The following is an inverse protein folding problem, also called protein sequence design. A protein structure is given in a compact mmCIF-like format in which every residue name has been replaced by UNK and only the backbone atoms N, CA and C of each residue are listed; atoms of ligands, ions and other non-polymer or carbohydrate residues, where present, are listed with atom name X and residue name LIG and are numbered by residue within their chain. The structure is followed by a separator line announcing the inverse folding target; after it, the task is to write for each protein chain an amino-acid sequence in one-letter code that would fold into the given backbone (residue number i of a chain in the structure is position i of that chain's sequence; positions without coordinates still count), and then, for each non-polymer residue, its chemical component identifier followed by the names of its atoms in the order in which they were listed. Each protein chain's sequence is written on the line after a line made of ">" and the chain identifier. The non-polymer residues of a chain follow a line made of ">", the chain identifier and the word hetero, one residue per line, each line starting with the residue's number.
data_IF_843607653170
#
_entry.id   IF_843607653170
#
_cell.length_a   1.000
_cell.length_b   1.000
_cell.length_c   1.000
_cell.angle_alpha   90.00
_cell.angle_beta   90.00
_cell.angle_gamma   90.00
#
_symmetry.space_group_name_H-M   'P 1'
#
loop_
_entity.id
_entity.type
_entity.pdbx_description
1 polymer ?
#
# COMPACT_ATOMS: atom_id res chain seq x y z
N UNK A 1 14.04 13.70 -7.77
CA UNK A 1 13.27 12.93 -6.56
C UNK A 1 11.84 13.68 -5.55
N UNK A 2 11.89 14.67 -5.80
CA UNK A 2 10.56 15.19 -4.77
C UNK A 2 9.44 15.52 -5.88
N UNK A 3 10.13 15.29 -6.79
CA UNK A 3 8.39 15.53 -8.26
C UNK A 3 8.07 14.23 -8.17
N UNK A 4 8.37 12.95 -7.98
CA UNK A 4 8.55 12.11 -8.97
C UNK A 4 7.67 11.09 -7.77
N UNK A 5 7.21 11.44 -6.63
CA UNK A 5 6.54 10.51 -5.48
C UNK A 5 7.03 10.38 -4.30
N UNK A 6 8.26 10.43 -4.49
CA UNK A 6 9.38 10.30 -3.25
C UNK A 6 8.55 10.55 -1.69
N UNK A 7 8.09 12.11 -2.14
CA UNK A 7 7.62 12.69 -0.80
C UNK A 7 6.23 12.42 -0.45
N UNK A 8 6.22 11.19 -0.91
CA UNK A 8 4.11 10.91 -0.98
C UNK A 8 4.15 9.33 -0.28
N UNK A 9 4.93 9.42 0.01
CA UNK A 9 5.08 7.80 0.73
C UNK A 9 5.38 7.91 2.33
N UNK A 10 4.59 7.32 2.60
CA UNK A 10 4.41 7.50 4.39
C UNK A 10 4.68 5.86 4.60
N UNK A 11 4.85 5.66 5.99
CA UNK A 11 5.00 4.28 6.69
C UNK A 11 3.60 3.60 7.37
N UNK A 12 3.59 2.73 6.85
CA UNK A 12 2.55 1.73 7.06
C UNK A 12 3.05 0.68 7.89
N UNK A 13 2.35 0.17 8.80
CA UNK A 13 3.06 -1.66 9.30
C UNK A 13 4.70 -1.54 9.11
N UNK A 14 5.15 -2.27 8.80
CA UNK A 14 6.26 -2.70 8.33
C UNK A 14 7.02 -2.45 6.57
N UNK A 15 5.51 -1.74 6.12
CA UNK A 15 5.76 -1.41 4.73
C UNK A 15 5.02 -0.31 4.19
N UNK A 16 4.78 0.30 3.29
CA UNK A 16 4.53 1.87 3.08
C UNK A 16 2.88 1.97 2.20
N UNK A 17 2.47 3.29 2.61
CA UNK A 17 1.14 3.69 2.12
C UNK A 17 1.77 4.90 1.42
N UNK A 18 0.70 5.14 0.37
CA UNK A 18 0.71 6.23 -0.35
C UNK A 18 -0.66 7.47 -0.13
N UNK A 19 -0.97 9.18 0.73
CA UNK A 19 -1.53 9.65 0.44
C UNK A 19 -2.46 9.59 -0.92
N UNK A 20 -3.99 9.99 -0.79
CA UNK A 20 -4.55 10.33 -2.45
C UNK A 20 -5.70 11.01 -1.89
N UNK A 21 -5.82 11.47 -0.88
CA UNK A 21 -6.56 12.55 -0.62
C UNK A 21 -6.46 13.13 0.49
N UNK A 22 -7.09 14.33 1.00
CA UNK A 22 -7.24 14.92 2.38
C UNK A 22 -6.65 14.15 3.32
N UNK A 23 -7.78 13.11 3.70
CA UNK A 23 -7.84 12.26 4.83
C UNK A 23 -7.45 10.90 4.86
N UNK A 24 -7.02 10.59 3.37
CA UNK A 24 -6.89 9.26 3.06
C UNK A 24 -5.47 8.60 2.18
N UNK A 25 -5.36 7.43 2.75
CA UNK A 25 -3.83 7.01 2.35
C UNK A 25 -4.73 5.57 1.22
N UNK A 26 -3.80 5.14 0.47
CA UNK A 26 -3.89 3.94 0.01
C UNK A 26 -2.67 2.64 0.02
N UNK A 27 -2.82 1.45 -0.17
CA UNK A 27 -1.68 0.64 0.62
C UNK A 27 -2.23 -0.89 0.22
N UNK A 28 -1.71 -1.81 -0.10
CA UNK A 28 -2.15 -2.93 -0.21
C UNK A 28 -2.67 -3.68 1.40
N UNK A 29 -3.95 -4.23 0.70
CA UNK A 29 -4.65 -5.10 1.61
C UNK A 29 -4.01 -6.43 2.26
N UNK A 30 -3.09 -7.03 1.91
CA UNK A 30 -2.41 -8.16 2.63
C UNK A 30 -1.39 -7.71 3.60
N UNK A 31 -0.58 -5.76 3.77
CA UNK A 31 -0.35 -5.64 4.54
C UNK A 31 -0.72 -5.52 5.77
N UNK A 32 -2.22 -5.52 5.86
CA UNK A 32 -2.89 -5.56 6.92
C UNK A 32 -2.93 -4.16 7.60
N UNK A 33 -3.66 -4.66 8.97
CA UNK A 33 -3.26 -3.09 10.18
C UNK A 33 -4.68 -3.32 10.54
N UNK A 34 -4.73 -2.51 11.43
CA UNK A 34 -6.32 -2.06 12.38
C UNK A 34 -6.65 -0.58 12.57
N UNK A 35 -7.78 0.00 12.44
CA UNK A 35 -7.98 0.86 13.10
C UNK A 35 -8.02 1.71 14.40
N UNK A 36 -7.23 2.67 14.54
CA UNK A 36 -6.15 2.86 15.33
C UNK A 36 -4.73 2.75 15.12
N UNK A 37 -4.53 2.05 14.31
CA UNK A 37 -2.88 2.15 14.03
C UNK A 37 -2.30 3.16 13.25
N UNK A 38 -1.47 3.88 13.74
CA UNK A 38 -0.62 4.96 13.22
C UNK A 38 0.37 5.12 11.43
N UNK A 39 -0.48 5.82 10.93
CA UNK A 39 0.57 5.96 9.53
C UNK A 39 1.68 6.80 9.67
N UNK A 40 2.34 6.88 9.41
CA UNK A 40 3.58 8.22 9.43
C UNK A 40 4.06 8.77 8.19
N UNK A 41 3.59 10.11 8.30
CA UNK A 41 3.73 10.55 6.76
C UNK A 41 4.25 12.33 7.00
N UNK A 42 5.55 12.26 6.62
CA UNK A 42 6.90 13.49 6.57
C UNK A 42 7.05 13.59 7.94
N UNK A 43 7.46 12.95 8.64
CA UNK A 43 7.47 12.46 10.51
C UNK A 43 6.50 13.19 11.66
N UNK A 44 5.03 13.17 11.03
CA UNK A 44 4.07 13.42 11.15
C UNK A 44 2.85 12.08 11.66
N UNK A 45 2.95 11.52 12.85
CA UNK A 45 1.24 10.13 13.04
C UNK A 45 0.31 10.93 12.78
N UNK A 46 -0.32 10.11 12.19
CA UNK A 46 -1.95 10.09 11.90
C UNK A 46 -2.59 8.90 12.47
N UNK A 47 -3.63 8.93 13.26
CA UNK A 47 -3.86 7.77 13.46
C UNK A 47 -5.41 7.21 12.62
N UNK A 48 -5.37 6.03 11.89
CA UNK A 48 -6.35 5.53 11.37
C UNK A 48 -8.10 5.43 12.37
N UNK A 49 -8.96 5.97 11.56
CA UNK A 49 -10.40 6.25 12.04
C UNK A 49 -11.09 5.26 11.25
N UNK A 50 -11.24 4.82 9.92
CA UNK A 50 -11.84 3.94 9.37
C UNK A 50 -10.92 3.13 8.03
N UNK A 51 -11.63 1.70 7.55
CA UNK A 51 -10.72 0.80 6.78
C UNK A 51 -12.01 0.75 5.99
N UNK A 52 -11.47 0.68 4.12
CA UNK A 52 -12.26 0.15 3.36
C UNK A 52 -11.42 -0.24 2.30
N UNK A 53 -11.55 -1.81 2.57
CA UNK A 53 -11.17 -2.78 1.63
C UNK A 53 -11.70 -2.72 0.52
N UNK A 54 -10.92 -2.87 -0.98
CA UNK A 54 -11.52 -2.92 -2.27
C UNK A 54 -12.14 -4.58 -2.47
N UNK A 55 -13.38 -5.11 -2.67
CA UNK A 55 -13.94 -6.01 -2.64
C UNK A 55 -13.92 -6.95 -4.28
N UNK A 56 -12.97 -6.49 -4.48
CA UNK A 56 -12.39 -6.75 -5.85
C UNK A 56 -10.79 -6.64 -6.34
N UNK A 57 -10.01 -6.12 -5.38
CA UNK A 57 -9.05 -5.98 -5.88
C UNK A 57 -7.86 -6.05 -4.74
N UNK A 58 -6.59 -6.39 -4.21
CA UNK A 58 -5.94 -5.95 -3.14
C UNK A 58 -5.04 -4.45 -2.56
N UNK A 59 -6.62 -3.77 -3.33
CA UNK A 59 -5.94 -2.50 -2.46
C UNK A 59 -6.98 -2.14 -0.93
N UNK A 60 -6.57 -1.43 -0.11
CA UNK A 60 -6.86 -1.28 0.76
C UNK A 60 -6.73 0.91 1.35
N UNK A 61 -7.63 1.29 1.51
CA UNK A 61 -7.59 2.92 1.57
C UNK A 61 -8.04 2.66 3.00
N UNK A 62 -7.19 3.51 3.65
CA UNK A 62 -7.35 4.06 5.08
C UNK A 62 -7.55 5.53 5.13
N UNK A 63 -8.78 5.59 5.94
CA UNK A 63 -9.20 7.32 6.18
C UNK A 63 -8.18 7.32 7.85
N UNK A 64 -7.68 8.55 7.65
CA UNK A 64 -6.53 9.04 9.02
C UNK A 64 -7.54 10.22 10.28
N UNK A 65 -7.55 10.37 11.05
CA UNK A 65 -7.89 12.20 11.92
C UNK A 65 -6.58 12.84 11.72
N UNK A 66 -7.21 14.25 11.10
CA UNK A 66 -6.26 15.31 10.49
C UNK A 66 -6.12 15.15 9.16
N UNK A 67 -5.63 16.03 8.63
CA UNK A 67 -5.41 16.07 6.97
C UNK A 67 -3.87 15.97 6.49
N UNK A 68 -3.42 15.70 5.34
CA UNK A 68 -2.18 15.54 4.95
C UNK A 68 -1.73 16.77 4.30
N UNK A 69 -0.68 17.13 4.21
CA UNK A 69 -0.21 18.36 3.51
C UNK A 69 -0.48 18.20 2.01
N UNK A 70 -0.33 16.91 1.49
CA UNK A 70 -0.11 16.78 0.06
C UNK A 70 -0.51 15.26 -0.24
N UNK A 71 -1.22 15.11 -1.56
CA UNK A 71 -1.26 13.78 -1.72
C UNK A 71 -0.68 13.47 -2.91
N UNK A 72 -0.97 12.15 -3.50
CA UNK A 72 -0.94 11.81 -5.03
C UNK A 72 -2.20 11.50 -5.86
N UNK A 73 -1.67 12.17 -6.94
CA UNK A 73 -2.69 12.45 -8.24
C UNK A 73 -2.77 10.83 -8.77
N UNK A 74 -4.02 10.40 -9.35
CA UNK A 74 -3.86 9.17 -9.46
C UNK A 74 -3.81 9.39 -11.06
N UNK A 75 -3.21 8.10 -11.55
CA UNK A 75 -3.12 8.45 -13.11
C UNK A 75 -4.37 7.45 -13.45
N UNK A 76 -4.75 8.51 -14.88
CA UNK A 76 -6.06 8.44 -15.46
C UNK A 76 -5.86 8.30 -16.82
N UNK A 77 -4.51 8.11 -17.42
CA UNK A 77 -4.04 7.79 -18.54
C UNK A 77 -4.87 6.95 -19.63
N UNK A 78 -4.30 6.92 -21.24
CA UNK A 78 -5.05 6.20 -21.95
C UNK A 78 -4.44 4.31 -21.53
N UNK A 79 -3.13 4.35 -21.93
CA UNK A 79 -2.06 3.08 -21.50
C UNK A 79 -0.70 3.37 -20.51
N UNK A 80 -0.89 2.27 -19.81
CA UNK A 80 0.62 2.29 -19.02
C UNK A 80 1.69 1.52 -19.48
N UNK A 81 1.08 0.45 -20.43
CA UNK A 81 2.10 -0.12 -21.15
C UNK A 81 3.36 0.65 -22.08
N UNK A 82 4.79 0.62 -21.66
CA UNK A 82 5.52 1.35 -22.36
C UNK A 82 5.93 2.17 -21.83
N UNK A 83 5.28 2.92 -20.56
CA UNK A 83 5.26 3.64 -20.04
C UNK A 83 6.81 3.72 -19.10
N UNK A 84 7.72 4.58 -18.89
CA UNK A 84 8.28 4.83 -17.69
C UNK A 84 7.68 5.00 -16.24
N UNK A 85 8.22 3.88 -15.58
CA UNK A 85 8.16 4.25 -14.04
C UNK A 85 9.36 4.52 -12.72
N UNK A 86 8.39 4.86 -12.16
CA UNK A 86 9.46 5.18 -10.76
C UNK A 86 8.42 4.59 -9.13
N UNK A 87 9.00 3.27 -9.23
CA UNK A 87 8.92 2.76 -7.58
C UNK A 87 9.18 2.63 -6.55
N UNK A 88 8.74 2.68 -5.57
CA UNK A 88 9.30 3.41 -3.81
C UNK A 88 9.25 1.56 -3.02
N UNK A 89 9.61 1.52 -1.94
CA UNK A 89 9.51 0.38 -1.30
C UNK A 89 10.31 0.56 -0.26
N UNK A 90 10.51 0.05 1.12
CA UNK A 90 11.33 0.16 2.30
C UNK A 90 11.84 -1.26 2.98
N UNK A 91 11.63 -2.02 1.44
CA UNK A 91 11.85 -3.56 1.69
C UNK A 91 13.28 -3.97 1.63
N UNK A 92 13.95 -5.58 1.45
CA UNK A 92 14.85 -6.14 1.51
C UNK A 92 16.23 -5.09 0.93
N UNK A 93 17.25 -5.69 1.31
CA UNK A 93 18.38 -5.32 0.41
C UNK A 93 18.92 -6.12 -0.85
N UNK A 94 19.30 -5.80 -1.54
CA UNK A 94 20.03 -7.05 -2.66
C UNK A 94 20.82 -7.70 -1.35
N UNK A 95 20.98 -8.91 -1.96
CA UNK A 95 21.51 -10.16 -0.98
C UNK A 95 22.62 -10.95 -1.97
N UNK A 96 22.59 -12.29 -1.63
CA UNK A 96 23.52 -13.10 -2.23
C UNK A 96 23.43 -13.15 -4.14
N UNK A 97 24.17 -12.89 -4.43
CA UNK A 97 24.48 -13.44 -6.11
C UNK A 97 23.69 -14.76 -6.40
N UNK A 98 22.91 -14.95 -7.41
CA UNK A 98 22.58 -16.39 -7.97
C UNK A 98 23.30 -16.34 -9.35
N UNK A 99 24.04 -17.58 -8.84
CA UNK A 99 24.68 -18.03 -10.34
C UNK A 99 24.46 -19.36 -10.68
N UNK A 100 24.21 -19.53 -12.32
CA UNK A 100 24.33 -20.68 -13.00
C UNK A 100 25.21 -21.25 -13.60
N UNK A 101 26.12 -22.17 -13.79
CA UNK A 101 27.51 -22.17 -14.27
C UNK A 101 28.32 -21.14 -14.43
N UNK A 102 28.71 -20.23 -13.40
CA UNK A 102 29.23 -19.37 -13.11
C UNK A 102 28.28 -17.71 -14.25
N UNK A 103 27.35 -17.59 -14.63
CA UNK A 103 26.76 -16.70 -15.63
C UNK A 103 25.77 -16.34 -14.22
N UNK A 104 26.02 -14.78 -13.82
CA UNK A 104 24.96 -14.78 -13.09
C UNK A 104 23.20 -14.24 -13.66
N UNK A 105 22.39 -14.67 -12.46
CA UNK A 105 20.89 -14.70 -13.14
C UNK A 105 20.03 -13.69 -12.33
N UNK A 106 21.00 -13.01 -11.24
CA UNK A 106 20.34 -12.16 -10.46
C UNK A 106 20.64 -12.40 -9.11
N UNK A 107 19.61 -11.88 -8.07
CA UNK A 107 20.19 -11.38 -6.87
C UNK A 107 18.95 -12.05 -6.12
N UNK A 108 19.03 -13.09 -4.76
CA UNK A 108 18.80 -13.52 -3.58
C UNK A 108 18.23 -12.09 -3.06
N UNK A 109 16.89 -11.84 -2.42
CA UNK A 109 16.37 -11.14 -1.13
C UNK A 109 17.49 -11.21 0.00
N UNK A 110 17.92 -9.71 0.18
CA UNK A 110 18.38 -9.70 1.23
C UNK A 110 17.88 -9.37 2.69
N UNK A 111 18.87 -8.66 3.67
CA UNK A 111 18.11 -8.34 5.29
C UNK A 111 17.20 -7.32 4.97
N UNK A 112 16.02 -7.19 5.65
CA UNK A 112 14.98 -6.19 5.73
C UNK A 112 15.89 -5.15 6.64
N UNK A 113 16.04 -3.69 6.54
CA UNK A 113 16.38 -2.78 6.66
C UNK A 113 15.49 -1.52 6.86
N UNK A 114 14.46 -1.17 6.76
CA UNK A 114 12.82 -0.74 6.38
C UNK A 114 13.53 0.27 6.26
N UNK A 115 14.47 0.81 5.13
CA UNK A 115 14.86 1.90 4.46
C UNK A 115 14.16 2.24 3.31
N UNK A 116 13.64 3.45 3.02
CA UNK A 116 12.69 4.06 1.93
C UNK A 116 13.85 3.57 0.85
N UNK A 117 13.30 3.17 -0.21
CA UNK A 117 14.35 3.21 -1.83
C UNK A 117 13.17 3.47 -2.91
N UNK A 118 13.88 3.99 -3.67
CA UNK A 118 13.36 3.75 -5.32
C UNK A 118 14.08 3.22 -6.15
N UNK A 119 13.51 3.00 -7.66
CA UNK A 119 14.19 2.79 -8.40
C UNK A 119 13.33 3.10 -9.86
N UNK A 120 13.80 2.49 -10.58
CA UNK A 120 13.13 3.10 -12.30
C UNK A 120 13.03 1.67 -12.56
N UNK A 121 11.90 1.34 -14.01
CA UNK A 121 11.95 0.45 -14.32
C UNK A 121 10.42 0.83 -15.83
N UNK A 122 10.25 -0.18 -16.81
CA UNK A 122 9.21 0.54 -17.79
C UNK A 122 7.91 -0.39 -16.99
N UNK A 123 6.78 -0.01 -17.77
CA UNK A 123 5.23 -1.41 -17.61
C UNK A 123 5.63 -1.66 -18.79
N UNK A 124 5.65 -3.46 -18.69
CA UNK A 124 5.64 -4.58 -19.29
C UNK A 124 4.61 -5.19 -20.33
N UNK A 125 3.88 -5.06 -19.45
CA UNK A 125 2.17 -5.41 -20.25
C UNK A 125 1.21 -5.12 -18.82
N UNK A 126 -0.16 -5.71 -19.31
CA UNK A 126 -1.04 -5.38 -18.12
C UNK A 126 -1.45 -6.92 -18.23
N UNK A 127 -1.97 -7.12 -17.12
CA UNK A 127 -3.21 -8.86 -17.22
C UNK A 127 -3.78 -8.88 -16.13
N UNK A 128 -5.15 -9.95 -16.34
CA UNK A 128 -5.89 -9.60 -15.07
C UNK A 128 -5.55 -10.15 -13.76
N UNK A 129 -6.00 -9.46 -12.89
CA UNK A 129 -5.46 -9.97 -11.58
C UNK A 129 -6.12 -11.79 -11.17
N UNK A 130 -5.36 -12.47 -11.55
CA UNK A 130 -5.57 -14.05 -11.01
C UNK A 130 -6.29 -14.39 -9.60
N UNK A 131 -6.05 -13.63 -8.57
CA UNK A 131 -7.15 -13.91 -7.18
C UNK A 131 -7.88 -12.80 -7.10
N UNK A 132 -8.14 -11.62 -8.08
CA UNK A 132 -9.66 -10.56 -7.94
C UNK A 132 -10.09 -10.40 -9.50
N UNK A 133 -11.49 -11.13 -9.08
CA UNK A 133 -12.09 -10.80 -10.27
C UNK A 133 -12.81 -9.25 -10.52
N UNK A 134 -11.86 -8.62 -11.99
CA UNK A 134 -12.39 -7.36 -12.45
C UNK A 134 -11.25 -6.75 -11.64
N UNK A 135 -9.90 -6.91 -11.37
CA UNK A 135 -8.84 -6.11 -11.42
C UNK A 135 -7.61 -6.72 -12.00
N UNK A 136 -7.25 -5.62 -12.31
CA UNK A 136 -5.59 -5.95 -13.51
C UNK A 136 -4.69 -5.58 -12.57
N UNK A 137 -3.50 -5.97 -13.13
CA UNK A 137 -2.00 -6.04 -12.84
C UNK A 137 -0.96 -5.53 -13.81
N UNK A 138 -0.13 -4.54 -13.54
CA UNK A 138 0.64 -3.94 -14.03
C UNK A 138 2.01 -4.76 -14.16
N UNK A 139 2.72 -5.47 -14.83
CA UNK A 139 3.72 -6.21 -15.04
C UNK A 139 4.77 -6.10 -15.23
N UNK A 140 5.77 -5.79 -14.41
CA UNK A 140 7.12 -5.18 -14.59
C UNK A 140 8.61 -6.08 -14.58
N UNK A 141 9.02 -6.13 -15.77
CA UNK A 141 9.97 -7.36 -15.94
C UNK A 141 11.49 -6.12 -15.04
N UNK A 142 12.70 -7.55 -14.60
CA UNK A 142 13.72 -6.83 -14.39
C UNK A 142 14.55 -7.18 -15.35
N UNK A 143 14.93 -6.34 -15.70
CA UNK A 143 16.06 -6.60 -17.24
C UNK A 143 17.62 -6.55 -16.54
N UNK A 144 18.52 -7.01 -17.03
CA UNK A 144 19.95 -6.45 -16.40
C UNK A 144 20.15 -5.24 -16.57
N UNK A 145 19.97 -4.44 -17.72
CA UNK A 145 20.78 -3.40 -17.95
C UNK A 145 19.79 -2.20 -19.02
N UNK A 146 18.22 -2.65 -18.44
CA UNK A 146 17.79 -1.82 -18.93
C UNK A 146 17.46 -0.14 -18.68
N UNK A 147 17.44 0.25 -17.36
CA UNK A 147 17.84 1.48 -17.05
C UNK A 147 19.14 1.56 -15.68
N UNK A 148 19.41 2.55 -15.66
CA UNK A 148 20.93 2.73 -14.36
C UNK A 148 20.15 2.44 -13.08
N UNK A 149 19.16 2.99 -12.67
CA UNK A 149 18.21 2.69 -11.34
C UNK A 149 17.28 1.19 -12.04
N UNK A 150 17.50 0.51 -12.15
CA UNK A 150 16.65 -0.45 -12.45
C UNK A 150 15.94 -1.41 -11.35
N UNK A 151 15.06 -1.85 -11.12
CA UNK A 151 14.09 -1.61 -9.58
C UNK A 151 13.53 -3.41 -9.95
N UNK A 152 14.06 -4.37 -8.69
CA UNK A 152 12.76 -5.24 -8.54
C UNK A 152 12.54 -5.10 -7.35
N UNK A 153 11.15 -5.59 -6.84
CA UNK A 153 10.76 -5.50 -5.28
C UNK A 153 11.30 -6.67 -4.60
N UNK A 154 11.11 -6.79 -3.36
CA UNK A 154 11.40 -7.41 -2.64
C UNK A 154 10.69 -7.67 -1.39
N UNK A 155 11.00 -8.55 -0.12
CA UNK A 155 10.20 -8.57 1.01
C UNK A 155 10.15 -7.42 1.43
N UNK A 156 8.88 -6.75 1.89
CA UNK A 156 8.46 -5.47 2.55
C UNK A 156 7.99 -4.38 1.71
N UNK A 157 8.21 -4.54 0.45
CA UNK A 157 7.96 -3.43 -0.47
C UNK A 157 6.60 -3.20 -0.98
N UNK A 158 5.99 -4.13 -0.24
CA UNK A 158 4.40 -3.89 -0.40
C UNK A 158 3.30 -2.78 0.15
N UNK A 159 2.69 -2.29 -0.46
CA UNK A 159 1.84 -1.27 -0.28
C UNK A 159 2.67 0.35 -0.61
N UNK A 160 4.19 -0.01 -1.48
CA UNK A 160 4.24 1.25 -1.87
C UNK A 160 4.04 1.45 -3.54
N UNK A 161 3.77 2.82 -3.48
CA UNK A 161 3.46 3.48 -4.55
C UNK A 161 4.42 3.29 -6.29
N UNK A 162 3.49 2.69 -7.25
CA UNK A 162 4.12 3.05 -8.23
C UNK A 162 3.66 4.17 -8.69
N UNK A 163 4.63 4.77 -9.96
CA UNK A 163 4.04 6.15 -10.46
C UNK A 163 4.71 6.25 -12.18
N UNK A 164 3.63 7.02 -12.52
CA UNK A 164 3.99 6.79 -14.01
C UNK A 164 4.39 8.45 -14.40
N UNK A 165 5.24 9.09 -15.57
CA UNK A 165 5.48 10.62 -15.58
C UNK A 165 4.00 10.60 -16.83
N UNK A 166 2.90 11.21 -16.47
CA UNK A 166 1.61 11.71 -17.38
C UNK A 166 2.30 13.74 -17.48
N UNK A 167 2.08 13.88 -18.42
CA UNK A 167 1.98 15.57 -18.93
C UNK A 167 2.78 16.35 -18.27
N UNK A 168 4.28 15.12 -18.26
CA UNK A 168 5.30 16.20 -16.90
C UNK A 168 5.35 16.30 -15.30
N UNK A 169 3.79 15.94 -15.35
CA UNK A 169 3.30 15.35 -13.89
C UNK A 169 3.35 13.96 -13.13
N UNK A 170 3.86 13.37 -12.15
CA UNK A 170 4.37 12.13 -11.63
C UNK A 170 2.96 11.64 -10.91
N UNK A 171 1.85 10.53 -11.44
CA UNK A 171 1.10 10.10 -10.85
C UNK A 171 0.78 8.90 -10.49
N UNK A 172 0.28 8.41 -10.03
CA UNK A 172 0.00 7.22 -9.09
C UNK A 172 -0.36 6.37 -9.76
N UNK A 173 0.30 5.02 -10.39
CA UNK A 173 -0.46 3.93 -11.35
C UNK A 173 -0.60 2.47 -10.88
N UNK A 174 -0.09 2.82 -9.91
CA UNK A 174 -0.17 1.07 -9.00
C UNK A 174 0.80 1.20 -7.65
N UNK A 175 0.09 0.12 -7.22
CA UNK A 175 0.57 -0.26 -5.34
C UNK A 175 1.08 -1.15 -5.80
N UNK A 176 2.53 -1.60 -5.21
CA UNK A 176 2.93 -2.92 -5.10
C UNK A 176 2.73 -4.16 -4.45
N UNK A 177 2.39 -5.25 -5.15
CA UNK A 177 1.44 -6.70 -4.66
C UNK A 177 2.78 -7.52 -4.52
N UNK A 178 3.13 -8.20 -5.71
CA UNK A 178 3.98 -9.14 -5.78
C UNK A 178 5.24 -9.57 -6.65
N UNK A 179 5.98 -10.18 -6.88
CA UNK A 179 6.72 -10.40 -7.89
C UNK A 179 6.81 -12.24 -8.25
N UNK A 180 7.15 -12.77 -9.13
CA UNK A 180 7.52 -13.89 -9.19
C UNK A 180 7.89 -15.14 -8.49
N UNK A 181 7.36 -16.53 -8.20
CA UNK A 181 7.64 -16.93 -7.38
C UNK A 181 9.11 -17.32 -7.26
N UNK A 182 9.76 -18.55 -5.59
CA UNK A 182 10.63 -18.95 -5.44
C UNK A 182 11.48 -19.49 -6.43
N UNK A 183 12.46 -19.31 -6.31
CA UNK A 183 13.20 -19.77 -7.12
C UNK A 183 14.37 -21.14 -6.86
N UNK A 184 14.81 -22.19 -7.56
CA UNK A 184 16.04 -22.75 -6.92
C UNK A 184 16.96 -23.44 -7.90
N UNK A 185 18.42 -23.56 -7.33
CA UNK A 185 19.46 -24.29 -8.83
C UNK A 185 19.12 -25.44 -8.58
N UNK A 186 18.28 -26.13 -8.15
CA UNK A 186 18.13 -28.08 -8.08
C UNK A 186 16.98 -28.10 -7.95
N UNK A 187 16.52 -29.42 -8.07
CA UNK A 187 15.49 -30.06 -8.50
C UNK A 187 14.67 -30.52 -7.11
N UNK A 188 15.48 -30.12 -6.15
CA UNK A 188 14.53 -30.81 -5.04
C UNK A 188 15.40 -29.57 -3.92
N UNK A 189 14.98 -30.06 -2.24
CA UNK A 189 15.54 -28.68 -1.60
C UNK A 189 14.66 -27.42 -1.14
N UNK A 190 15.45 -26.62 -0.52
CA UNK A 190 14.80 -25.46 -0.20
C UNK A 190 15.00 -23.95 -1.19
N UNK A 191 14.32 -23.85 -1.54
CA UNK A 191 14.09 -22.57 -2.27
C UNK A 191 14.62 -21.31 -1.81
N UNK A 192 14.69 -20.34 -2.57
CA UNK A 192 14.74 -18.93 -2.28
C UNK A 192 13.98 -17.61 -2.82
N UNK A 193 13.66 -16.65 -1.97
CA UNK A 193 12.81 -15.36 -2.93
C UNK A 193 14.29 -14.28 -3.70
N UNK A 194 14.04 -13.94 -4.79
CA UNK A 194 15.42 -13.37 -5.41
C UNK A 194 14.36 -12.58 -6.38
N UNK A 195 15.16 -11.01 -6.74
CA UNK A 195 15.42 -10.43 -8.11
C UNK A 195 15.96 -11.06 -9.06
N UNK A 196 15.07 -11.93 -10.33
CA UNK A 196 16.11 -12.47 -11.05
C UNK A 196 15.89 -11.72 -12.68
N UNK A 197 16.89 -11.53 -13.24
CA UNK A 197 16.69 -11.15 -14.74
C UNK A 197 16.86 -11.82 -15.76
N UNK A 198 16.80 -13.32 -15.08
CA UNK A 198 17.07 -14.30 -16.01
C UNK A 198 16.60 -15.70 -15.76
N UNK A 199 15.78 -16.29 -15.72
CA UNK A 199 15.31 -17.34 -14.97
C UNK A 199 15.97 -18.94 -15.74
N UNK A 200 16.66 -18.38 -16.63
CA UNK A 200 16.80 -19.43 -17.70
C UNK A 200 18.13 -21.02 -16.91
N UNK A 201 17.65 -22.18 -16.62
CA UNK A 201 18.18 -23.05 -15.99
C UNK A 201 18.61 -22.98 -14.30
N UNK A 202 17.13 -21.93 -13.92
CA UNK A 202 16.47 -22.36 -12.30
C UNK A 202 15.82 -22.84 -12.83
N UNK A 203 14.98 -23.48 -11.33
CA UNK A 203 14.10 -24.13 -10.73
C UNK A 203 12.87 -23.21 -10.43
N UNK A 204 11.56 -23.04 -10.67
CA UNK A 204 10.58 -22.54 -10.23
C UNK A 204 9.59 -23.34 -9.22
N UNK A 205 9.43 -22.44 -8.70
CA UNK A 205 8.21 -23.23 -7.79
C UNK A 205 7.23 -23.03 -8.04
N UNK A 206 6.18 -24.43 -8.21
CA UNK A 206 4.94 -24.47 -8.71
C UNK A 206 4.31 -25.55 -7.79
N UNK A 207 2.77 -25.44 -7.44
CA UNK A 207 1.69 -26.43 -7.10
C UNK A 207 2.40 -27.51 -6.83
N UNK A 208 3.51 -28.63 -8.08
CA UNK A 208 3.55 -29.47 -8.18
C UNK A 208 5.21 -29.77 -8.10
N UNK A 209 5.77 -28.91 -7.01
CA UNK A 209 7.28 -28.87 -7.28
C UNK A 209 7.92 -27.95 -7.88
N UNK A 210 9.27 -28.20 -7.62
CA UNK A 210 10.48 -27.69 -8.76
C UNK A 210 10.35 -27.84 -10.06
N UNK A 211 10.44 -27.16 -11.39
CA UNK A 211 9.97 -26.74 -12.42
C UNK A 211 11.19 -26.40 -13.28
N UNK A 212 12.01 -27.14 -13.90
CA UNK A 212 13.38 -26.29 -14.39
C UNK A 212 12.49 -25.16 -15.86
N UNK A 213 13.00 -24.41 -15.56
CA UNK A 213 12.78 -22.99 -16.81
C UNK A 213 13.60 -23.49 -17.58
N UNK A 214 13.70 -23.40 -18.98
CA UNK A 214 14.44 -23.92 -19.85
C UNK A 214 15.81 -22.60 -20.28
N UNK A 215 16.86 -22.76 -20.48
CA UNK A 215 17.68 -21.80 -21.05
C UNK A 215 17.72 -21.33 -22.37
N UNK A 216 17.33 -19.97 -22.90
CA UNK A 216 17.33 -19.41 -24.04
C UNK A 216 18.04 -18.51 -24.46
N UNK A 217 18.31 -18.59 -25.78
CA UNK A 217 19.48 -17.40 -25.85
C UNK A 217 19.57 -15.64 -25.48
N UNK A 218 18.25 -15.39 -25.06
CA UNK A 218 17.56 -14.48 -24.52
C UNK A 218 17.37 -14.30 -23.31
N UNK A 219 17.42 -13.68 -22.07
CA UNK A 219 17.37 -13.34 -20.66
C UNK A 219 15.86 -13.43 -20.31
N UNK A 220 15.48 -14.28 -19.76
CA UNK A 220 13.63 -14.50 -19.39
C UNK A 220 13.96 -13.87 -18.10
N UNK A 221 13.62 -12.99 -17.98
CA UNK A 221 13.46 -11.83 -17.13
C UNK A 221 12.10 -11.94 -16.34
N UNK A 222 12.52 -12.38 -15.41
CA UNK A 222 11.35 -12.34 -13.82
C UNK A 222 10.71 -10.75 -13.41
N UNK A 223 9.42 -10.53 -13.07
CA UNK A 223 8.71 -10.07 -12.99
C UNK A 223 8.15 -9.82 -11.57
N UNK A 224 7.45 -8.14 -11.04
CA UNK A 224 6.74 -8.02 -9.94
C UNK A 224 5.75 -7.35 -10.84
N UNK A 225 4.97 -7.61 -9.76
CA UNK A 225 3.23 -6.73 -9.92
C UNK A 225 3.02 -5.71 -9.07
N UNK A 226 2.02 -4.89 -9.59
CA UNK A 226 1.30 -3.88 -8.64
C UNK A 226 -0.49 -3.64 -9.30
N UNK A 227 -1.14 -3.48 -8.14
CA UNK A 227 -2.61 -3.51 -8.48
C UNK A 227 -2.23 -2.32 -9.23
N UNK A 228 -3.39 -2.08 -10.30
CA UNK A 228 -3.70 -1.31 -11.30
C UNK A 228 -4.69 -0.35 -10.80
N UNK A 229 -4.31 1.05 -10.64
CA UNK A 229 -5.43 2.05 -10.14
C UNK A 229 -6.17 2.34 -11.45
N UNK A 230 -5.72 2.77 -12.55
CA UNK A 230 -6.80 2.96 -13.45
C UNK A 230 -8.23 2.07 -13.33
N UNK A 231 -8.20 0.59 -13.24
CA UNK A 231 -9.39 -0.22 -13.49
C UNK A 231 -10.37 -0.05 -11.80
N UNK A 232 -9.87 0.34 -11.11
CA UNK A 232 -10.61 0.69 -9.50
C UNK A 232 -10.37 2.37 -8.97
N UNK A 233 -10.25 3.16 -10.36
CA UNK A 233 -10.29 4.59 -10.03
C UNK A 233 -11.93 5.08 -9.51
N UNK A 234 -13.19 4.59 -10.14
CA UNK A 234 -14.22 4.81 -10.02
C UNK A 234 -14.76 4.41 -8.26
N UNK A 235 -14.15 3.54 -8.13
CA UNK A 235 -14.17 2.57 -6.69
C UNK A 235 -13.35 3.53 -5.54
N UNK A 236 -11.96 4.28 -5.67
CA UNK A 236 -10.79 4.55 -5.69
C UNK A 236 -11.93 6.40 -5.07
N UNK A 237 -12.44 6.81 -6.25
CA UNK A 237 -12.63 8.06 -5.96
C UNK A 237 -14.19 8.16 -5.48
N UNK A 238 -15.25 6.93 -5.09
CA UNK A 238 -16.60 7.01 -4.92
C UNK A 238 -15.76 6.82 -2.91
N UNK A 239 -14.70 6.28 -2.91
CA UNK A 239 -14.51 6.09 -0.83
C UNK A 239 -14.03 7.62 -0.55
N UNK A 240 -13.09 8.17 -1.47
CA UNK A 240 -12.35 9.58 -1.50
C UNK A 240 -13.26 10.79 -1.69
N UNK A 241 -15.16 10.69 -1.90
CA UNK A 241 -15.59 11.60 -1.96
C UNK A 241 -17.11 11.21 -1.24
N UNK A 242 -16.54 9.79 -0.50
CA UNK A 242 -17.85 9.37 0.64
C UNK A 242 -17.91 10.43 1.72
N UNK A 243 -18.86 10.48 2.51
CA UNK A 243 -19.10 10.96 4.06
C UNK A 243 -17.51 10.62 4.83
N UNK A 244 -16.57 11.58 5.04
CA UNK A 244 -15.80 11.33 6.47
C UNK A 244 -16.43 10.81 7.73
N UNK A 245 -15.66 9.34 8.06
CA UNK A 245 -15.95 8.72 9.35
C UNK A 245 -16.04 9.91 10.92
N UNK A 246 -17.11 10.13 11.37
CA UNK A 246 -16.95 10.90 12.39
C UNK A 246 -15.85 10.76 13.71
N UNK A 247 -15.13 11.32 13.77
CA UNK A 247 -13.68 11.08 14.70
C UNK A 247 -14.40 11.82 16.11
N UNK A 248 -14.85 10.97 16.87
CA UNK A 248 -14.74 11.31 18.60
C UNK A 248 -13.49 11.09 19.06
N UNK A 249 -13.32 12.69 19.58
CA UNK A 249 -12.55 13.06 20.48
C UNK A 249 -12.53 13.62 21.94
N UNK A 250 -11.76 13.49 22.48
CA UNK A 250 -12.15 13.63 24.52
C UNK A 250 -10.86 14.46 24.76
N UNK A 251 -11.32 15.82 25.63
CA UNK A 251 -10.28 16.49 26.49
C UNK A 251 -10.75 16.26 27.79
N UNK A 252 -9.57 16.42 29.01
CA UNK A 252 -9.83 16.45 30.69
C UNK A 252 -10.31 18.21 30.53
N UNK A 253 -10.46 18.77 29.84
CA UNK A 253 -11.23 20.56 30.08
C UNK A 253 -11.36 21.53 28.97
N UNK A 254 -12.32 21.78 28.71
CA UNK A 254 -13.29 22.72 27.34
C UNK A 254 -12.09 23.44 26.24
N UNK A 255 -11.11 23.67 27.00
CA UNK A 255 -9.76 24.42 26.13
C UNK A 255 -8.95 23.39 26.01
N UNK A 256 -8.71 22.17 26.66
CA UNK A 256 -7.40 21.73 26.27
C UNK A 256 -7.11 20.78 25.06
N UNK A 257 -6.00 19.92 25.09
CA UNK A 257 -5.84 19.15 24.03
C UNK A 257 -6.74 18.00 23.88
N UNK A 258 -7.28 17.62 22.77
CA UNK A 258 -8.04 16.82 22.44
C UNK A 258 -7.61 15.47 21.76
N UNK A 259 -7.54 14.43 22.30
CA UNK A 259 -7.09 13.38 21.31
C UNK A 259 -8.28 12.24 20.92
N UNK A 260 -7.61 11.64 20.05
CA UNK A 260 -9.15 10.41 19.36
C UNK A 260 -9.31 9.73 20.42
N UNK A 261 -10.58 9.12 20.51
CA UNK A 261 -11.27 8.13 21.48
C UNK A 261 -10.78 6.92 21.07
N UNK A 262 -10.29 5.47 21.50
CA UNK A 262 -10.08 4.82 20.84
C UNK A 262 -11.10 3.83 21.11
N UNK A 263 -11.63 3.03 20.60
CA UNK A 263 -12.57 2.20 20.86
C UNK A 263 -13.84 2.19 20.83
N UNK A 264 -13.98 3.94 19.62
CA UNK A 264 -15.61 4.20 19.96
C UNK A 264 -15.99 3.40 18.68
N UNK A 265 -17.31 2.96 19.33
CA UNK A 265 -18.44 2.38 18.41
C UNK A 265 -19.51 3.40 17.16
N UNK A 266 -18.67 3.79 16.12
CA UNK A 266 -20.07 4.09 15.21
C UNK A 266 -20.61 4.00 14.24
N UNK A 267 -22.06 4.17 14.59
CA UNK A 267 -23.14 3.57 13.95
C UNK A 267 -23.56 4.72 13.15
N UNK A 268 -23.00 4.86 11.31
CA UNK A 268 -23.28 6.33 10.81
C UNK A 268 -24.42 6.37 10.37
N UNK A 269 -25.83 5.06 10.46
CA UNK A 269 -26.59 4.78 9.75
C UNK A 269 -27.64 5.75 10.89
N UNK A 270 -27.72 5.47 12.09
CA UNK A 270 -28.25 6.09 13.41
C UNK A 270 -27.68 6.71 13.66
N UNK A 271 -26.54 7.74 12.88
CA UNK A 271 -25.59 8.64 13.51
C UNK A 271 -25.45 8.80 15.29
N UNK A 272 -24.71 7.83 15.65
CA UNK A 272 -24.59 7.40 17.31
C UNK A 272 -23.22 6.70 17.13
N UNK A 273 -22.73 7.85 18.66
CA UNK A 273 -21.44 6.69 19.41
C UNK A 273 -21.24 6.57 20.26
N UNK A 274 -20.53 5.06 20.24
CA UNK A 274 -21.07 4.68 21.62
C UNK A 274 -19.03 4.37 22.12
N UNK A 275 -18.90 4.63 23.52
CA UNK A 275 -17.66 4.16 24.06
C UNK A 275 -18.10 4.08 25.81
N UNK A 276 -17.12 3.11 26.56
CA UNK A 276 -17.31 2.98 27.45
C UNK A 276 -17.61 4.29 28.68
N UNK A 277 -17.83 4.16 29.35
CA UNK A 277 -17.99 5.34 30.15
C UNK A 277 -16.63 5.17 31.16
N UNK A 278 -15.91 6.08 31.06
CA UNK A 278 -14.70 6.45 32.34
C UNK A 278 -14.64 7.31 33.41
N UNK A 279 -14.50 7.39 33.96
CA UNK A 279 -14.60 7.84 35.18
C UNK A 279 -13.21 9.72 35.45
N UNK A 280 -14.17 10.69 35.69
CA UNK A 280 -13.79 12.09 35.53
C UNK A 280 -14.44 12.89 35.17
N UNK A 281 -14.12 14.17 34.77
CA UNK A 281 -14.75 14.73 33.54
C UNK A 281 -14.01 14.83 32.53
N UNK A 282 -14.97 14.53 31.24
CA UNK A 282 -14.54 14.46 30.10
C UNK A 282 -15.61 15.25 29.06
N UNK A 283 -14.60 16.21 28.04
CA UNK A 283 -15.37 17.12 27.19
C UNK A 283 -15.29 16.08 25.93
N UNK A 284 -16.76 15.96 25.28
CA UNK A 284 -16.20 15.41 23.73
C UNK A 284 -16.92 16.28 22.84
N UNK A 285 -15.94 16.57 21.41
CA UNK A 285 -16.32 16.80 20.39
C UNK A 285 -15.88 15.56 18.91
N UNK A 286 -17.40 16.14 17.69
CA UNK A 286 -16.79 15.41 16.54
C UNK A 286 -16.11 16.49 15.88
N UNK A 287 -14.45 15.24 15.06
CA UNK A 287 -14.14 16.49 14.38
C UNK A 287 -14.05 15.65 13.06
N UNK A 288 -13.69 16.45 11.74
CA UNK A 288 -14.19 15.82 10.45
C UNK A 288 -15.30 16.17 10.32
N UNK A 289 -16.22 16.40 11.09
CA UNK A 289 -17.59 17.29 10.46
C UNK A 289 -18.01 18.40 10.68
N UNK A 290 -18.77 19.30 10.32
CA UNK A 290 -19.60 20.62 11.14
C UNK A 290 -20.54 19.42 11.85
N UNK A 291 -20.47 19.06 12.61
CA UNK A 291 -21.11 18.02 13.19
C UNK A 291 -21.44 18.24 15.06
N UNK A 292 -22.73 18.30 15.09
CA UNK A 292 -22.82 18.28 16.76
C UNK A 292 -23.56 17.63 17.39
N UNK A 293 -22.98 17.40 18.35
CA UNK A 293 -23.37 16.03 19.52
C UNK A 293 -24.80 16.95 20.02
N UNK A 294 -25.67 16.26 19.87
CA UNK A 294 -27.08 16.90 19.76
C UNK A 294 -27.59 15.87 21.24
N UNK A 295 -27.50 14.79 21.58
CA UNK A 295 -27.73 14.35 22.96
C UNK A 295 -26.63 13.39 23.44
N UNK A 296 -26.40 13.25 24.94
CA UNK A 296 -25.59 11.96 25.35
C UNK A 296 -26.70 10.85 26.54
N UNK A 297 -26.41 10.03 26.04
CA UNK A 297 -27.40 9.34 27.21
C UNK A 297 -26.05 7.78 28.01
N UNK A 298 -26.04 7.87 29.26
CA UNK A 298 -25.46 6.87 29.97
C UNK A 298 -26.52 5.66 30.43
N UNK A 299 -26.04 4.54 29.69
CA UNK A 299 -26.92 3.21 29.74
C UNK A 299 -26.02 2.54 30.85
N UNK A 300 -26.02 1.40 31.37
CA UNK A 300 -25.13 0.09 31.87
C UNK A 300 -23.24 0.31 31.11
N UNK A 301 -22.99 1.78 31.76
CA UNK A 301 -21.62 1.84 31.76
C UNK A 301 -20.69 2.41 30.28
N UNK A 302 -22.19 2.59 29.24
CA UNK A 302 -21.93 3.05 28.06
C UNK A 302 -22.39 4.33 28.17
N UNK A 303 -21.60 5.14 27.45
CA UNK A 303 -21.73 6.29 26.95
C UNK A 303 -22.68 6.28 25.36
N UNK A 304 -23.70 6.66 25.12
CA UNK A 304 -24.66 7.00 24.10
C UNK A 304 -23.93 8.29 23.19
N UNK A 305 -23.76 8.68 22.30
CA UNK A 305 -23.83 10.04 21.88
C UNK A 305 -24.37 10.16 20.93
N UNK A 306 -25.63 10.97 20.22
CA UNK A 306 -26.20 11.24 19.22
C UNK A 306 -25.45 12.62 18.58
N UNK A 307 -25.77 12.43 17.19
CA UNK A 307 -25.02 14.10 16.39
C UNK A 307 -25.88 13.79 15.03
N UNK A 308 -26.29 14.82 14.65
CA UNK A 308 -26.31 15.64 12.96
C UNK A 308 -25.49 16.57 12.57
#
# INVERSE_FOLDING_TARGET
>A
MAADGWNLQGFWQANTGTPVGPHHFITAAHVGGTVGDTFTFRGTNFVTVAAFPDPSSDFQIWEISGTFPEWAQLYDGMTETSQDLVVFGRGSIRGTEVRINGALKGWQWGAYDARLRWGQNKVSSIIADPDHTGAELLVVQFNSNATTNEAHLGYGDSGGGLFILENAAWRLAGINLSVDGRYNTASTGNGFDAAIFDQGSLYKETQTGWVLTPDLPTNQAGNFYATRIKTRLTWIQGVLAGPLTPILVEASSVNGSYSVVTGAIIDATNKTIQIAASSGTHFYKIENKQTAITSVALNNGMLTLKYQ
#
